data_IF_783661906582
#
_entry.id   IF_783661906582
#
_cell.length_a   1.000
_cell.length_b   1.000
_cell.length_c   1.000
_cell.angle_alpha   90.00
_cell.angle_beta   90.00
_cell.angle_gamma   90.00
#
_symmetry.space_group_name_H-M   'P 1'
#
loop_
_entity.id
_entity.type
_entity.pdbx_description
1 polymer ?
#
# COMPACT_ATOMS: atom_id res chain seq x y z
N UNK A 1 8.81 1.15 -6.35
CA UNK A 1 9.09 2.66 -5.78
C UNK A 1 9.90 2.16 -4.45
N UNK A 2 8.75 2.41 -3.29
CA UNK A 2 8.73 2.78 -2.07
C UNK A 2 9.86 2.13 -1.25
N UNK A 3 10.30 1.00 -1.37
CA UNK A 3 11.03 -0.38 -0.87
C UNK A 3 12.74 -0.02 -1.32
N UNK A 4 13.06 0.51 -2.56
CA UNK A 4 13.66 1.21 -3.00
C UNK A 4 14.40 3.09 -3.11
N UNK A 5 13.67 3.30 -2.19
CA UNK A 5 13.86 4.67 -1.68
C UNK A 5 13.96 5.00 0.00
N UNK A 6 13.31 3.75 0.56
CA UNK A 6 13.88 3.69 2.20
C UNK A 6 14.89 3.68 2.23
N UNK A 7 16.47 3.58 1.79
CA UNK A 7 17.63 3.54 2.10
C UNK A 7 18.48 4.78 1.69
N UNK A 8 17.11 5.80 0.70
CA UNK A 8 18.15 7.29 0.13
C UNK A 8 17.07 7.99 0.92
N UNK A 9 16.30 8.47 0.35
CA UNK A 9 15.16 9.49 0.20
C UNK A 9 14.45 9.38 1.99
N UNK A 10 14.12 7.92 2.75
CA UNK A 10 13.47 7.19 4.12
C UNK A 10 15.16 7.80 4.80
N UNK A 11 16.16 7.68 4.38
CA UNK A 11 17.83 8.14 5.22
C UNK A 11 17.83 9.10 5.17
N UNK A 12 17.42 10.25 4.26
CA UNK A 12 17.19 11.74 4.04
C UNK A 12 16.67 11.96 5.33
N UNK A 13 15.63 11.54 6.22
CA UNK A 13 14.71 11.70 6.70
C UNK A 13 14.82 11.28 8.08
N UNK A 14 16.35 10.73 8.50
CA UNK A 14 16.60 10.07 9.83
C UNK A 14 15.74 8.71 10.15
N UNK A 15 14.92 7.88 9.26
CA UNK A 15 14.07 7.39 9.58
C UNK A 15 14.78 5.48 9.57
N UNK A 16 15.82 5.04 9.28
CA UNK A 16 16.08 3.97 9.44
C UNK A 16 15.97 3.93 11.17
N UNK A 17 15.54 2.19 11.74
CA UNK A 17 14.95 1.81 12.62
C UNK A 17 13.90 2.29 13.44
N UNK A 18 13.38 3.38 12.73
CA UNK A 18 12.03 3.49 13.31
C UNK A 18 11.10 3.32 12.68
N UNK A 19 10.63 2.97 11.60
CA UNK A 19 9.85 2.60 10.61
C UNK A 19 10.10 1.31 9.57
N UNK A 20 9.46 0.34 9.35
CA UNK A 20 9.41 -0.50 8.70
C UNK A 20 10.29 -1.57 9.12
N UNK A 21 9.89 -1.88 10.48
CA UNK A 21 11.13 -2.69 10.60
C UNK A 21 10.83 -4.44 10.45
N UNK A 22 9.30 -4.89 10.22
CA UNK A 22 9.01 -5.98 9.96
C UNK A 22 7.95 -6.14 8.91
N UNK A 23 8.37 -7.13 8.50
CA UNK A 23 7.26 -7.52 7.17
C UNK A 23 7.02 -8.54 6.81
N UNK A 24 5.65 -8.82 6.40
CA UNK A 24 4.32 -9.87 5.53
C UNK A 24 5.05 -9.72 4.23
N UNK A 25 6.01 -10.01 3.49
CA UNK A 25 6.14 -10.02 2.40
C UNK A 25 7.03 -11.06 2.10
N UNK A 26 6.78 -11.31 0.50
CA UNK A 26 7.24 -11.89 -0.49
C UNK A 26 8.89 -11.44 -0.34
N UNK A 27 10.40 -12.55 -0.88
CA UNK A 27 11.06 -11.84 -0.77
C UNK A 27 11.85 -11.27 -1.86
N UNK A 28 10.92 -10.01 -2.33
CA UNK A 28 11.44 -9.10 -3.19
C UNK A 28 12.71 -8.88 -3.47
N UNK A 29 13.08 -8.99 -5.05
CA UNK A 29 14.36 -8.34 -5.09
C UNK A 29 14.93 -6.96 -4.71
N UNK A 30 13.63 -5.87 -5.11
CA UNK A 30 13.43 -4.76 -4.68
C UNK A 30 13.59 -4.03 -2.97
N UNK A 31 13.55 -5.15 -2.22
CA UNK A 31 14.04 -4.98 -1.28
C UNK A 31 15.58 -5.10 -0.85
N UNK A 32 15.93 -5.81 -1.76
CA UNK A 32 17.16 -5.94 -1.06
C UNK A 32 18.40 -4.55 -0.44
N UNK A 33 18.28 -3.85 -1.16
CA UNK A 33 19.11 -2.87 -0.42
C UNK A 33 18.52 -1.98 1.00
N UNK A 34 16.95 -1.81 0.98
CA UNK A 34 16.21 -1.80 2.03
C UNK A 34 16.99 -2.54 3.42
N UNK A 35 17.49 -4.23 3.31
CA UNK A 35 18.08 -5.29 4.34
C UNK A 35 19.44 -4.72 3.82
N UNK A 36 19.79 -4.78 3.31
CA UNK A 36 21.51 -4.42 3.31
C UNK A 36 22.01 -3.38 4.00
N UNK A 37 21.37 -2.39 4.38
CA UNK A 37 21.63 -1.08 4.54
C UNK A 37 21.11 -0.99 6.10
N UNK A 38 20.07 -2.22 6.44
CA UNK A 38 19.74 -2.44 7.93
C UNK A 38 18.67 -1.80 8.30
N UNK A 39 17.52 -1.26 7.12
CA UNK A 39 16.03 -0.99 7.58
C UNK A 39 15.27 -2.34 8.36
N UNK A 40 15.64 -3.50 7.62
CA UNK A 40 14.16 -4.37 7.69
C UNK A 40 14.68 -5.41 8.83
N UNK A 41 14.51 -5.65 9.73
CA UNK A 41 14.68 -6.52 10.95
C UNK A 41 13.83 -7.81 10.09
N UNK A 42 13.25 -8.07 10.24
CA UNK A 42 12.19 -9.50 9.87
C UNK A 42 11.28 -9.42 8.58
N UNK A 43 11.75 -10.42 7.92
CA UNK A 43 10.46 -10.52 6.87
C UNK A 43 10.07 -12.31 7.02
N UNK A 44 8.76 -12.55 6.94
CA UNK A 44 8.01 -13.72 6.79
C UNK A 44 7.58 -13.60 5.58
N UNK A 45 7.30 -14.73 4.69
CA UNK A 45 7.40 -14.77 3.35
C UNK A 45 6.07 -15.61 3.23
N UNK A 46 4.95 -15.47 2.07
CA UNK A 46 4.15 -15.92 1.70
C UNK A 46 4.20 -17.10 0.83
N UNK A 47 5.40 -16.93 -0.22
CA UNK A 47 6.48 -17.70 -1.07
C UNK A 47 7.49 -17.30 -1.11
N UNK A 48 8.03 -17.76 -1.64
CA UNK A 48 9.54 -17.13 -2.53
C UNK A 48 9.64 -16.67 -3.71
N UNK A 49 10.40 -15.73 -3.79
CA UNK A 49 10.91 -14.94 -5.61
C UNK A 49 11.91 -15.98 -6.30
N UNK A 50 11.78 -16.04 -7.56
CA UNK A 50 12.70 -16.72 -8.66
C UNK A 50 13.99 -16.37 -8.54
N UNK A 51 15.45 -16.80 -8.15
CA UNK A 51 16.68 -16.37 -7.73
C UNK A 51 17.14 -15.46 -6.64
N UNK A 52 16.12 -15.53 -5.69
CA UNK A 52 16.09 -15.13 -4.17
C UNK A 52 16.65 -15.83 -3.42
N UNK A 53 16.43 -17.37 -3.74
CA UNK A 53 16.90 -18.37 -2.81
C UNK A 53 17.64 -18.52 -1.94
N UNK A 54 19.41 -18.45 -2.69
CA UNK A 54 20.83 -18.19 -1.89
C UNK A 54 20.67 -16.68 -1.59
N UNK A 55 19.86 -15.58 -2.15
CA UNK A 55 20.06 -14.79 -0.82
C UNK A 55 19.55 -14.62 0.59
N UNK A 56 18.34 -15.15 0.18
CA UNK A 56 17.01 -15.71 1.33
C UNK A 56 17.76 -16.61 2.49
N UNK A 57 19.17 -17.54 2.06
CA UNK A 57 19.58 -18.62 2.82
C UNK A 57 20.64 -17.59 3.30
N UNK A 58 21.61 -16.45 2.80
CA UNK A 58 22.21 -16.13 3.63
C UNK A 58 22.40 -15.09 4.42
N UNK A 59 20.61 -14.71 4.40
CA UNK A 59 20.05 -13.86 5.32
C UNK A 59 19.51 -14.86 6.57
N UNK A 60 19.74 -15.59 7.89
CA UNK A 60 18.44 -16.54 8.28
C UNK A 60 18.56 -15.60 9.15
N UNK A 61 19.32 -14.37 9.31
CA UNK A 61 18.65 -13.19 10.92
C UNK A 61 17.62 -12.36 10.46
N UNK A 62 17.08 -12.24 9.00
CA UNK A 62 16.06 -11.50 8.52
C UNK A 62 14.92 -12.43 8.43
N UNK A 63 15.32 -13.61 7.33
CA UNK A 63 14.30 -14.15 7.11
C UNK A 63 14.35 -16.07 8.04
N UNK A 64 12.73 -16.39 7.51
CA UNK A 64 12.51 -17.72 8.32
C UNK A 64 13.26 -18.77 7.40
N UNK A 65 14.37 -19.21 7.89
CA UNK A 65 15.08 -20.70 7.58
C UNK A 65 14.93 -21.38 8.34
N UNK A 66 14.42 -22.66 7.68
CA UNK A 66 14.67 -24.16 8.16
C UNK A 66 16.36 -24.30 8.60
N UNK A 67 16.22 -25.41 9.30
CA UNK A 67 17.36 -26.06 10.21
C UNK A 67 18.34 -26.55 8.95
N UNK A 68 17.92 -26.55 7.77
CA UNK A 68 18.64 -26.88 6.39
C UNK A 68 19.33 -25.79 5.43
N UNK A 69 18.49 -24.71 6.29
CA UNK A 69 19.48 -22.95 5.66
C UNK A 69 18.26 -22.37 4.17
N UNK A 70 17.24 -23.65 4.03
CA UNK A 70 15.90 -22.71 2.75
C UNK A 70 15.21 -22.01 3.58
N UNK A 71 14.46 -20.89 2.65
CA UNK A 71 13.64 -20.39 3.47
C UNK A 71 12.09 -21.41 3.27
N UNK A 72 11.50 -21.43 4.47
CA UNK A 72 10.25 -21.68 5.11
C UNK A 72 9.20 -20.58 4.77
N UNK A 73 8.78 -20.51 3.43
CA UNK A 73 7.43 -19.48 3.16
C UNK A 73 6.02 -20.07 3.63
N UNK A 74 5.21 -19.39 3.95
CA UNK A 74 3.99 -20.22 4.55
C UNK A 74 2.89 -19.18 4.53
N UNK A 75 2.21 -19.47 3.07
CA UNK A 75 1.25 -18.74 2.54
C UNK A 75 0.09 -18.13 4.12
N UNK A 76 -0.42 -18.84 4.31
CA UNK A 76 -1.75 -19.07 5.09
C UNK A 76 -1.45 -18.26 6.62
N UNK A 77 0.34 -18.53 7.25
CA UNK A 77 0.48 -17.98 7.98
C UNK A 77 0.96 -16.34 8.11
N UNK A 78 1.50 -16.45 7.12
CA UNK A 78 1.72 -15.07 6.35
C UNK A 78 0.63 -14.22 6.39
N UNK A 79 -0.56 -14.31 5.23
CA UNK A 79 -1.89 -13.91 5.48
C UNK A 79 -2.34 -14.02 7.07
N UNK A 80 -2.44 -14.82 7.78
CA UNK A 80 -2.56 -14.34 9.14
C UNK A 80 -1.73 -13.52 9.42
N UNK A 81 -0.61 -13.01 10.02
CA UNK A 81 -0.11 -11.84 10.26
C UNK A 81 -0.33 -10.99 9.37
N UNK A 82 -0.37 -10.92 7.79
CA UNK A 82 -0.36 -9.59 7.08
C UNK A 82 -1.87 -8.85 8.01
N UNK A 83 -2.87 -9.76 8.13
CA UNK A 83 -4.17 -9.54 8.53
C UNK A 83 -4.03 -8.53 10.33
N UNK A 84 -3.26 -9.67 11.06
CA UNK A 84 -3.85 -9.15 12.42
C UNK A 84 -2.28 -8.51 12.97
N UNK A 85 -1.30 -8.56 12.52
CA UNK A 85 0.10 -8.64 13.50
C UNK A 85 0.97 -7.34 12.74
N UNK A 86 0.36 -6.58 11.49
CA UNK A 86 1.01 -6.13 10.68
C UNK A 86 0.22 -3.88 11.06
N UNK A 87 0.79 -3.28 10.91
CA UNK A 87 0.44 -1.70 11.23
C UNK A 87 -0.24 -1.46 9.62
N UNK A 88 0.29 -1.80 8.66
CA UNK A 88 -0.17 -0.91 7.69
C UNK A 88 -0.21 -2.09 6.00
N UNK A 89 -1.53 -2.72 5.24
CA UNK A 89 -1.66 -2.63 4.00
C UNK A 89 -1.50 -1.24 3.21
N UNK A 90 -0.55 -1.53 2.13
CA UNK A 90 -0.93 -0.55 0.83
C UNK A 90 -0.85 -1.91 -0.45
N UNK A 91 -1.51 -1.01 -1.28
CA UNK A 91 -1.68 -1.46 -2.30
C UNK A 91 -2.30 -0.60 -3.49
N UNK A 92 -2.28 -1.47 -4.63
CA UNK A 92 -2.63 -0.60 -5.89
C UNK A 92 -4.05 -1.39 -6.74
N UNK A 93 -4.81 -0.77 -7.20
CA UNK A 93 -6.05 -1.21 -7.92
C UNK A 93 -6.16 -0.68 -9.28
N UNK A 94 -7.09 -1.49 -10.70
CA UNK A 94 -7.06 -0.61 -11.56
C UNK A 94 -8.68 0.11 -11.92
N UNK A 95 -9.72 0.20 -10.73
CA UNK A 95 -10.44 1.29 -10.55
C UNK A 95 -10.71 1.20 -9.31
N UNK A 96 -11.16 3.10 -9.06
CA UNK A 96 -11.41 3.35 -7.66
C UNK A 96 -13.09 4.16 -7.92
N UNK A 97 -14.03 3.67 -7.54
CA UNK A 97 -15.18 4.93 -7.12
C UNK A 97 -14.93 6.31 -6.46
N UNK A 98 -16.18 7.18 -6.81
CA UNK A 98 -16.32 8.46 -5.75
C UNK A 98 -16.35 7.64 -4.21
N UNK A 99 -16.71 6.51 -4.05
CA UNK A 99 -16.87 6.46 -2.49
C UNK A 99 -15.50 5.38 -1.70
N UNK A 100 -14.31 5.47 -2.83
CA UNK A 100 -13.15 4.42 -2.33
C UNK A 100 -13.35 3.18 -2.76
N UNK A 101 -14.58 2.43 -3.20
CA UNK A 101 -14.43 1.50 -3.63
C UNK A 101 -13.79 0.94 -4.81
N UNK A 102 -12.74 -0.29 -4.46
CA UNK A 102 -11.82 -0.46 -5.46
C UNK A 102 -11.88 -1.57 -5.69
N UNK A 103 -11.68 -1.71 -7.31
CA UNK A 103 -11.75 -3.31 -8.10
C UNK A 103 -10.63 -3.30 -8.98
N UNK A 104 -10.19 -4.78 -9.36
CA UNK A 104 -8.86 -5.15 -10.21
C UNK A 104 -10.10 -5.60 -11.34
N UNK A 105 -11.42 -5.88 -11.57
CA UNK A 105 -12.08 -6.47 -12.18
C UNK A 105 -12.71 -5.73 -13.23
N UNK A 106 -12.32 -5.80 -14.54
CA UNK A 106 -12.99 -4.56 -15.56
C UNK A 106 -13.97 -5.39 -16.22
N UNK A 107 -14.19 -4.67 -17.94
CA UNK A 107 -14.89 -5.26 -18.82
C UNK A 107 -14.36 -5.99 -19.54
N UNK A 108 -14.96 -7.21 -19.47
CA UNK A 108 -14.10 -8.45 -20.22
C UNK A 108 -13.23 -9.38 -19.43
N UNK A 109 -12.60 -9.02 -17.81
CA UNK A 109 -11.36 -9.75 -17.36
C UNK A 109 -12.23 -9.68 -16.02
N UNK A 110 -12.38 -10.65 -15.78
CA UNK A 110 -12.42 -11.84 -14.35
C UNK A 110 -11.41 -11.65 -13.31
N UNK A 111 -10.74 -10.78 -13.20
CA UNK A 111 -9.02 -10.73 -11.67
C UNK A 111 -9.76 -11.26 -10.97
N UNK A 112 -8.45 -12.05 -10.39
CA UNK A 112 -8.72 -12.18 -8.74
C UNK A 112 -8.07 -11.54 -7.98
N UNK A 113 -8.63 -11.79 -6.38
CA UNK A 113 -8.41 -10.90 -5.51
C UNK A 113 -6.94 -10.54 -5.07
N UNK A 114 -6.37 -12.37 -5.07
CA UNK A 114 -4.90 -12.10 -4.28
C UNK A 114 -5.36 -12.33 -2.82
N UNK A 115 -4.08 -11.72 -2.27
CA UNK A 115 -4.19 -11.39 -0.71
C UNK A 115 -5.08 -10.33 -0.49
N UNK A 116 -5.60 -9.62 -1.45
CA UNK A 116 -5.08 -7.92 -0.75
C UNK A 116 -6.82 -7.92 0.02
N UNK A 117 -7.68 -8.56 -0.35
CA UNK A 117 -9.06 -8.65 0.82
C UNK A 117 -8.79 -8.88 1.94
N UNK A 118 -7.83 -9.55 2.10
CA UNK A 118 -7.05 -10.11 3.58
C UNK A 118 -6.43 -8.88 4.19
N UNK A 119 -5.49 -8.48 3.56
CA UNK A 119 -5.09 -7.17 4.09
C UNK A 119 -5.58 -5.84 3.99
N UNK A 120 -6.48 -6.03 3.05
CA UNK A 120 -6.77 -4.36 3.34
C UNK A 120 -8.24 -3.90 3.76
N UNK A 121 -8.73 -4.74 4.83
CA UNK A 121 -9.12 -4.12 5.49
C UNK A 121 -9.01 -4.22 7.17
N UNK A 122 -9.69 -3.30 8.45
CA UNK A 122 -10.07 -3.20 9.25
C UNK A 122 -10.29 -4.28 10.28
N UNK A 123 -8.78 -4.86 10.32
CA UNK A 123 -9.36 -6.28 11.14
C UNK A 123 -10.66 -6.62 12.30
N UNK A 124 -11.46 -6.39 12.72
CA UNK A 124 -12.21 -6.26 14.16
C UNK A 124 -12.16 -7.29 14.60
N UNK A 125 -11.79 -7.97 14.82
CA UNK A 125 -11.10 -9.16 15.87
C UNK A 125 -9.77 -8.57 16.47
N UNK A 126 -9.05 -7.28 15.72
CA UNK A 126 -7.74 -7.30 16.53
C UNK A 126 -8.14 -6.87 18.04
N UNK A 127 -7.21 -7.39 18.99
CA UNK A 127 -7.11 -6.20 20.09
C UNK A 127 -6.13 -5.39 20.91
N UNK A 128 -4.62 -5.97 20.31
CA UNK A 128 -3.85 -5.80 20.76
C UNK A 128 -3.25 -4.38 19.75
N UNK A 129 -2.43 -3.34 20.93
CA UNK A 129 -2.74 -2.13 20.51
C UNK A 129 -1.05 -1.97 20.07
N UNK A 130 -1.01 -0.84 18.86
CA UNK A 130 0.28 -0.52 18.67
C UNK A 130 0.08 0.81 18.08
N UNK A 131 1.21 1.46 18.34
CA UNK A 131 1.46 2.93 17.81
C UNK A 131 0.54 3.55 16.85
N UNK A 132 0.48 2.70 15.64
CA UNK A 132 0.32 3.17 14.22
C UNK A 132 -1.13 2.39 14.35
N UNK A 133 -1.76 1.56 14.80
CA UNK A 133 -3.21 1.43 15.00
C UNK A 133 -3.99 2.04 16.22
N UNK A 134 -3.63 2.52 16.71
CA UNK A 134 -3.85 3.69 18.18
C UNK A 134 -4.05 4.93 17.15
N UNK A 135 -3.57 5.48 16.68
CA UNK A 135 -3.25 6.85 15.83
C UNK A 135 -4.44 6.99 15.10
N UNK A 136 -5.04 5.97 14.50
CA UNK A 136 -6.47 6.16 13.89
C UNK A 136 -7.53 5.83 14.51
N UNK A 137 -7.64 5.92 15.70
CA UNK A 137 -8.55 5.79 16.55
C UNK A 137 -9.19 7.50 16.80
N UNK A 138 -10.62 7.68 16.91
CA UNK A 138 -11.11 8.78 16.66
C UNK A 138 -11.59 9.44 17.79
N UNK A 139 -11.64 10.13 18.59
CA UNK A 139 -11.64 10.87 19.94
C UNK A 139 -13.11 10.42 20.03
N UNK A 140 -13.68 10.08 21.35
CA UNK A 140 -15.30 9.98 21.18
C UNK A 140 -15.21 11.92 22.16
N UNK A 141 -16.61 11.94 22.07
CA UNK A 141 -16.74 13.32 22.99
C UNK A 141 -16.76 13.54 24.53
N UNK A 142 -16.21 11.94 25.19
CA UNK A 142 -15.48 12.19 26.64
C UNK A 142 -14.56 11.02 26.45
N UNK A 143 -13.78 10.96 27.76
CA UNK A 143 -12.65 10.03 28.00
C UNK A 143 -13.43 8.40 28.29
N UNK A 144 -14.67 7.59 28.91
CA UNK A 144 -15.30 7.21 28.37
C UNK A 144 -15.58 6.24 26.90
N UNK A 145 -16.16 7.14 26.01
CA UNK A 145 -16.07 6.93 24.60
C UNK A 145 -14.98 6.75 23.86
N UNK A 146 -13.74 7.45 24.25
CA UNK A 146 -11.84 7.36 23.74
C UNK A 146 -11.96 6.13 24.18
N UNK A 147 -12.11 5.53 25.73
CA UNK A 147 -11.80 3.94 25.79
C UNK A 147 -12.13 2.75 25.73
N UNK A 148 -13.77 3.01 24.75
CA UNK A 148 -14.56 2.05 24.28
C UNK A 148 -14.26 2.40 22.62
N UNK A 149 -13.69 3.27 22.19
CA UNK A 149 -13.21 3.21 20.97
C UNK A 149 -12.07 2.80 20.20
N UNK A 150 -11.86 2.17 19.55
CA UNK A 150 -11.03 1.31 19.07
C UNK A 150 -10.29 2.35 17.93
N UNK A 151 -8.73 1.87 17.81
CA UNK A 151 -7.73 1.62 16.56
C UNK A 151 -8.41 1.64 15.51
N UNK A 152 -7.27 1.42 14.32
CA UNK A 152 -8.13 0.82 12.57
C UNK A 152 -6.60 0.13 12.20
N UNK A 153 -6.77 -0.43 11.39
CA UNK A 153 -5.04 -0.91 10.84
C UNK A 153 -5.50 0.48 9.18
N UNK A 154 -3.99 0.67 9.19
CA UNK A 154 -3.83 1.48 8.08
C UNK A 154 -3.89 0.75 6.54
N UNK A 155 -4.83 0.84 5.96
CA UNK A 155 -5.49 0.79 4.46
C UNK A 155 -4.88 1.61 3.87
N UNK A 156 -3.94 1.53 2.83
CA UNK A 156 -3.87 2.83 1.72
C UNK A 156 -4.18 2.05 0.37
N UNK A 157 -4.47 2.93 -0.41
CA UNK A 157 -5.09 2.46 -1.83
C UNK A 157 -3.85 3.23 -2.14
N UNK A 158 -2.67 3.27 -2.96
CA UNK A 158 -2.04 3.71 -3.97
C UNK A 158 -2.06 3.38 -5.26
N UNK A 159 -2.45 4.73 -6.33
CA UNK A 159 -2.31 4.61 -7.21
C UNK A 159 -2.39 5.93 -7.80
N UNK A 160 -2.15 6.11 -9.56
CA UNK A 160 -2.14 6.91 -10.26
C UNK A 160 -3.41 7.19 -10.33
N UNK A 161 -3.87 8.71 -10.87
CA UNK A 161 -4.98 8.98 -11.12
C UNK A 161 -5.25 8.60 -12.55
N UNK A 162 -4.72 8.24 -13.38
CA UNK A 162 -4.35 7.69 -14.47
C UNK A 162 -3.96 6.11 -14.84
N UNK A 163 -4.19 5.12 -15.07
CA UNK A 163 -3.13 4.34 -16.03
C UNK A 163 -3.09 3.94 -16.87
N UNK A 164 -2.03 3.40 -17.58
CA UNK A 164 -0.67 2.99 -18.37
C UNK A 164 -2.17 3.01 -19.82
N UNK A 165 -1.62 4.00 -20.65
CA UNK A 165 -2.70 4.21 -21.82
C UNK A 165 -3.97 4.82 -21.54
N UNK A 166 -4.23 5.82 -20.54
CA UNK A 166 -4.64 7.08 -20.46
C UNK A 166 -5.81 6.90 -19.91
N UNK A 167 -6.09 5.78 -19.32
CA UNK A 167 -7.69 5.05 -18.73
C UNK A 167 -7.92 5.80 -17.49
N UNK A 168 -8.84 6.55 -16.92
CA UNK A 168 -8.79 7.17 -15.87
C UNK A 168 -9.38 6.00 -14.64
N UNK A 169 -8.36 5.81 -13.55
CA UNK A 169 -8.54 4.83 -12.40
C UNK A 169 -9.70 5.34 -11.63
N UNK A 170 -9.92 6.73 -11.23
CA UNK A 170 -11.20 7.21 -10.63
C UNK A 170 -12.29 7.41 -11.55
N UNK A 171 -13.29 6.30 -11.40
CA UNK A 171 -14.44 6.34 -11.89
C UNK A 171 -15.59 6.54 -11.59
N UNK A 172 -16.71 6.84 -12.22
CA UNK A 172 -18.46 7.21 -11.29
C UNK A 172 -18.79 5.40 -11.27
N UNK A 173 -18.62 4.90 -11.81
CA UNK A 173 -19.40 3.12 -11.64
C UNK A 173 -17.97 2.34 -11.75
N UNK A 174 -17.61 1.09 -11.36
CA UNK A 174 -16.63 0.51 -11.68
C UNK A 174 -17.19 -0.49 -12.84
N UNK A 175 -16.53 -1.07 -13.25
CA UNK A 175 -17.01 -1.90 -14.27
C UNK A 175 -17.24 -3.52 -13.47
N UNK A 176 -16.74 -3.59 -12.75
CA UNK A 176 -17.23 -4.61 -11.58
C UNK A 176 -18.61 -4.67 -11.30
N UNK A 177 -19.62 -4.29 -11.21
CA UNK A 177 -20.60 -3.79 -11.42
C UNK A 177 -20.89 -4.17 -12.50
N UNK A 178 -20.95 -4.12 -14.04
CA UNK A 178 -21.71 -5.04 -15.07
C UNK A 178 -20.97 -6.56 -15.05
N UNK A 179 -20.22 -6.46 -14.41
CA UNK A 179 -19.22 -7.95 -14.92
C UNK A 179 -20.48 -8.66 -13.74
N UNK A 180 -20.46 -8.27 -12.42
CA UNK A 180 -21.46 -9.16 -11.61
C UNK A 180 -22.57 -9.45 -12.54
N UNK A 181 -23.30 -8.43 -12.90
CA UNK A 181 -24.93 -8.81 -13.41
C UNK A 181 -24.51 -10.01 -14.69
N UNK A 182 -23.41 -9.72 -15.45
CA UNK A 182 -23.08 -10.61 -16.80
C UNK A 182 -22.44 -11.77 -16.46
N UNK A 183 -21.86 -12.01 -15.15
CA UNK A 183 -21.90 -13.18 -14.54
C UNK A 183 -22.66 -13.86 -13.80
N UNK A 184 -23.79 -13.45 -12.97
CA UNK A 184 -24.81 -13.77 -12.58
C UNK A 184 -24.13 -13.57 -11.05
N UNK A 185 -23.06 -12.86 -10.61
CA UNK A 185 -22.42 -12.95 -8.95
C UNK A 185 -23.45 -12.09 -8.30
N UNK A 186 -24.40 -12.37 -6.91
CA UNK A 186 -24.92 -11.43 -5.84
C UNK A 186 -23.98 -10.20 -5.79
N UNK A 187 -22.67 -9.70 -5.95
CA UNK A 187 -22.20 -8.77 -5.64
C UNK A 187 -21.33 -8.12 -6.76
N UNK A 188 -21.23 -7.21 -6.89
CA UNK A 188 -20.06 -6.92 -7.01
C UNK A 188 -18.72 -7.01 -6.71
N UNK A 189 -17.96 -8.07 -7.43
CA UNK A 189 -16.58 -8.14 -6.62
C UNK A 189 -15.58 -6.92 -6.78
N UNK A 190 -15.69 -6.37 -5.23
CA UNK A 190 -14.81 -5.34 -4.98
C UNK A 190 -13.73 -6.02 -4.30
N UNK A 191 -12.68 -5.55 -4.36
CA UNK A 191 -11.65 -5.98 -3.86
C UNK A 191 -11.32 -5.36 -2.58
N UNK A 192 -11.02 -4.11 -2.55
CA UNK A 192 -11.35 -3.31 -1.03
C UNK A 192 -12.44 -2.28 -1.11
N UNK A 193 -13.42 -2.74 0.16
CA UNK A 193 -14.06 -1.71 -0.03
C UNK A 193 -13.74 -0.11 0.55
N UNK A 194 -14.35 1.05 0.31
CA UNK A 194 -14.06 2.30 0.64
C UNK A 194 -14.34 2.54 2.26
N UNK A 195 -15.04 2.16 2.62
CA UNK A 195 -15.19 2.10 3.78
C UNK A 195 -14.08 1.53 4.71
N UNK A 196 -13.30 0.58 4.70
CA UNK A 196 -12.36 0.13 4.91
C UNK A 196 -10.50 0.78 4.73
N UNK A 197 -10.66 1.61 3.19
CA UNK A 197 -9.66 2.68 3.12
C UNK A 197 -9.24 3.91 4.27
N UNK A 198 -8.62 3.95 4.74
CA UNK A 198 -7.68 4.74 5.67
C UNK A 198 -7.02 5.87 5.07
N UNK A 199 -6.41 5.68 3.96
CA UNK A 199 -5.79 6.74 3.40
C UNK A 199 -5.88 5.93 1.76
N UNK A 200 -6.04 7.00 0.77
CA UNK A 200 -5.68 7.34 -0.55
C UNK A 200 -4.45 8.21 -1.25
N UNK A 201 -3.82 7.23 -1.45
CA UNK A 201 -2.37 8.00 -2.02
C UNK A 201 -2.63 8.41 -3.12
N UNK A 202 -2.53 9.35 -3.98
CA UNK A 202 -2.21 9.46 -5.75
C UNK A 202 -0.92 10.63 -6.12
N UNK A 203 -0.28 10.77 -6.98
CA UNK A 203 0.16 11.48 -7.77
C UNK A 203 -0.05 12.80 -6.84
N UNK A 204 -1.26 13.47 -6.91
CA UNK A 204 -1.53 14.72 -6.40
C UNK A 204 -1.67 14.66 -5.21
N UNK A 205 -1.50 13.97 -4.31
CA UNK A 205 -1.81 14.25 -2.94
C UNK A 205 -2.33 12.97 -1.89
N UNK A 206 -2.51 12.94 -0.55
CA UNK A 206 -2.85 11.78 0.26
C UNK A 206 -3.80 12.63 0.74
N UNK A 207 -5.05 11.72 0.81
CA UNK A 207 -6.70 11.83 1.62
C UNK A 207 -7.08 10.85 2.97
N UNK A 208 -6.47 11.60 3.45
CA UNK A 208 -6.33 11.12 5.11
C UNK A 208 -8.11 10.73 5.48
N UNK A 209 -8.75 9.73 4.81
CA UNK A 209 -10.09 8.96 5.06
C UNK A 209 -10.42 8.55 6.08
N UNK A 210 -9.27 8.27 6.71
CA UNK A 210 -10.33 7.52 8.41
C UNK A 210 -10.45 8.74 9.25
N UNK A 211 -10.06 9.94 9.26
CA UNK A 211 -10.64 11.35 9.52
C UNK A 211 -11.73 11.77 9.28
N UNK A 212 -12.14 11.37 8.12
CA UNK A 212 -13.76 11.70 7.50
C UNK A 212 -15.05 11.68 8.18
N UNK A 213 -15.42 12.88 8.82
CA UNK A 213 -16.48 13.11 9.43
C UNK A 213 -18.35 12.32 8.88
N UNK A 214 -17.69 12.35 7.79
CA UNK A 214 -19.80 12.15 6.59
C UNK A 214 -18.95 11.31 5.56
N UNK A 215 -19.75 10.57 4.67
CA UNK A 215 -19.54 9.99 3.84
C UNK A 215 -19.77 10.85 2.61
N UNK A 216 -20.26 12.33 2.37
CA UNK A 216 -19.85 13.09 1.89
C UNK A 216 -18.62 13.83 1.99
N UNK A 217 -18.11 14.39 3.33
CA UNK A 217 -16.73 14.53 3.34
C UNK A 217 -15.58 13.71 2.64
N UNK A 218 -15.99 12.35 2.61
CA UNK A 218 -14.92 11.38 2.40
C UNK A 218 -14.90 11.18 0.65
N UNK A 219 -16.00 12.01 -0.04
CA UNK A 219 -16.47 11.60 -1.18
C UNK A 219 -15.63 13.14 -1.44
N UNK A 220 -15.75 14.09 -1.07
CA UNK A 220 -14.89 15.51 -1.10
C UNK A 220 -12.99 15.24 -1.20
N UNK A 221 -12.94 14.41 0.05
CA UNK A 221 -11.47 14.23 -0.04
C UNK A 221 -10.85 13.64 -1.14
N UNK A 222 -11.69 12.22 -1.75
CA UNK A 222 -10.68 11.65 -2.71
C UNK A 222 -11.33 12.42 -4.31
N UNK A 223 -12.23 13.08 -4.65
CA UNK A 223 -12.25 14.09 -5.34
C UNK A 223 -11.25 15.18 -5.22
N UNK A 224 -10.20 15.38 -4.61
CA UNK A 224 -9.61 16.55 -4.30
C UNK A 224 -7.78 16.37 -4.71
N UNK A 225 -7.94 14.42 -4.70
CA UNK A 225 -6.86 14.12 -4.85
C UNK A 225 -6.96 13.27 -6.13
N UNK A 226 -8.30 13.23 -6.74
CA UNK A 226 -8.66 12.15 -7.94
C UNK A 226 -8.09 12.98 -9.75
N UNK A 227 -7.05 13.93 -9.51
CA UNK A 227 -6.92 14.43 -10.49
C UNK A 227 -7.85 15.42 -11.63
N UNK A 228 -7.88 14.93 -12.78
CA UNK A 228 -8.91 15.37 -14.14
C UNK A 228 -9.26 14.36 -14.57
N UNK A 229 -9.76 13.00 -13.37
CA UNK A 229 -10.82 12.09 -14.18
C UNK A 229 -12.06 12.72 -13.93
N UNK A 230 -12.98 11.93 -14.14
CA UNK A 230 -14.70 11.70 -13.78
C UNK A 230 -15.00 12.32 -12.24
N UNK A 231 -13.93 11.56 -11.45
CA UNK A 231 -14.26 11.96 -10.04
C UNK A 231 -13.73 13.10 -9.53
N UNK A 232 -12.59 13.52 -10.04
CA UNK A 232 -11.56 14.46 -10.07
C UNK A 232 -12.73 16.38 -10.18
N UNK A 233 -12.86 15.80 -11.21
CA UNK A 233 -14.00 17.12 -11.49
C UNK A 233 -14.88 17.82 -11.16
N UNK A 234 -15.47 16.65 -10.05
CA UNK A 234 -16.55 17.22 -9.20
C UNK A 234 -15.60 17.94 -7.78
N UNK A 235 -14.83 18.14 -7.90
CA UNK A 235 -14.07 18.96 -6.38
C UNK A 235 -14.28 20.63 -6.72
N UNK A 236 -14.66 21.17 -5.55
CA UNK A 236 -14.76 22.40 -5.15
C UNK A 236 -13.79 22.80 -4.68
N UNK A 237 -12.86 23.95 -6.17
CA UNK A 237 -11.14 24.34 -5.23
C UNK A 237 -11.33 25.04 -3.90
N UNK A 238 -12.59 25.82 -2.90
CA UNK A 238 -12.78 25.98 -1.79
C UNK A 238 -12.64 24.78 -0.94
N UNK A 239 -13.40 23.39 -1.15
CA UNK A 239 -13.43 22.86 -0.45
C UNK A 239 -12.07 21.80 -0.41
N UNK A 240 -11.22 21.77 -2.02
CA UNK A 240 -10.08 21.46 -1.18
C UNK A 240 -8.77 22.29 -0.32
N UNK A 241 -9.48 23.42 -0.69
CA UNK A 241 -8.31 24.49 0.14
C UNK A 241 -8.59 24.16 1.35
N UNK A 242 -9.94 24.35 1.94
CA UNK A 242 -10.33 23.96 3.13
C UNK A 242 -9.89 22.84 3.60
N UNK A 243 -10.31 21.77 2.93
CA UNK A 243 -9.84 20.21 2.98
C UNK A 243 -7.95 19.77 3.49
N UNK A 244 -7.42 20.66 2.60
CA UNK A 244 -5.88 20.99 3.00
C UNK A 244 -6.11 22.01 4.47
N UNK A 245 -5.86 22.80 4.72
CA UNK A 245 -5.82 23.72 5.69
C UNK A 245 -6.08 22.85 7.01
N UNK A 246 -6.76 22.03 6.91
CA UNK A 246 -7.56 21.31 8.36
C UNK A 246 -6.47 19.94 8.31
N UNK A 247 -5.55 19.65 7.32
CA UNK A 247 -4.93 18.43 7.61
C UNK A 247 -5.74 16.88 7.23
N UNK A 248 -6.76 17.02 6.62
CA UNK A 248 -7.83 16.26 5.76
C UNK A 248 -7.10 15.30 4.44
N UNK A 249 -6.60 16.34 3.70
CA UNK A 249 -5.81 16.05 2.09
C UNK A 249 -4.37 16.95 2.12
N UNK A 250 -3.85 15.96 2.10
CA UNK A 250 -1.91 16.99 1.45
C UNK A 250 -1.33 16.75 0.54
N UNK A 251 -1.32 17.64 -0.11
CA UNK A 251 -0.58 17.66 -1.24
C UNK A 251 1.13 17.51 -1.17
N UNK A 252 1.90 17.20 -1.97
CA UNK A 252 3.67 16.98 -1.82
C UNK A 252 4.00 18.22 -1.28
N UNK A 253 3.42 19.62 -2.01
CA UNK A 253 3.71 20.98 -0.95
C UNK A 253 3.49 20.88 0.58
N UNK A 254 2.00 20.83 0.67
CA UNK A 254 2.00 20.40 2.39
C UNK A 254 2.84 19.96 2.95
N UNK A 255 3.63 18.46 2.84
CA UNK A 255 4.69 17.56 2.92
C UNK A 255 5.97 18.12 3.02
N UNK A 256 6.79 19.35 2.75
CA UNK A 256 7.61 19.72 1.69
C UNK A 256 8.39 18.94 0.94
N UNK A 257 7.70 18.45 -0.31
CA UNK A 257 8.26 17.71 -1.31
C UNK A 257 7.96 18.71 -2.18
N UNK A 258 8.73 18.98 -2.71
CA UNK A 258 8.71 19.04 -4.62
C UNK A 258 8.65 18.04 -5.50
N UNK A 259 7.95 18.06 -6.44
CA UNK A 259 7.29 17.60 -7.64
C UNK A 259 8.59 17.22 -8.46
N UNK A 260 9.68 18.12 -8.61
CA UNK A 260 10.44 17.78 -9.40
C UNK A 260 11.85 17.34 -8.74
N UNK A 261 11.90 16.96 -7.57
CA UNK A 261 12.84 16.57 -6.71
C UNK A 261 13.08 14.73 -7.12
N UNK A 262 11.42 14.10 -7.32
CA UNK A 262 10.74 12.78 -7.74
C UNK A 262 11.67 12.19 -8.98
N UNK A 263 12.80 11.82 -9.07
CA UNK A 263 13.62 11.32 -10.12
C UNK A 263 14.05 10.16 -9.84
N UNK A 264 14.29 8.82 -10.60
CA UNK A 264 14.57 7.84 -10.72
C UNK A 264 16.12 7.96 -9.80
N UNK A 265 16.89 8.75 -9.56
CA UNK A 265 18.11 8.82 -9.13
C UNK A 265 17.59 8.97 -7.17
N UNK A 266 16.58 8.82 -6.94
CA UNK A 266 16.11 8.39 -5.73
C UNK A 266 16.19 6.68 -5.30
N UNK A 267 16.17 6.01 -6.34
CA UNK A 267 16.04 4.74 -6.49
C UNK A 267 17.48 4.13 -5.94
N UNK A 268 17.24 3.37 -4.92
CA UNK A 268 18.35 2.48 -4.61
C UNK A 268 19.46 1.63 -5.52
N UNK A 269 18.42 1.17 -6.12
CA UNK A 269 19.03 0.26 -7.20
C UNK A 269 18.12 0.90 -8.90
N UNK A 270 18.90 1.24 -9.76
CA UNK A 270 18.15 1.70 -10.84
C UNK A 270 17.46 0.80 -12.02
N UNK A 271 18.54 -0.62 -12.04
CA UNK A 271 18.01 -1.68 -13.15
C UNK A 271 18.60 -2.71 -11.70
N UNK A 272 17.98 -4.06 -12.85
CA UNK A 272 18.54 -5.31 -12.36
C UNK A 272 20.06 -5.71 -11.52
N UNK A 273 20.74 -5.06 -12.63
CA UNK A 273 22.18 -5.43 -12.22
C UNK A 273 22.76 -4.85 -10.91
N UNK A 274 22.22 -3.89 -10.41
CA UNK A 274 22.26 -2.91 -9.41
C UNK A 274 21.97 -3.69 -8.53
N UNK A 275 20.85 -4.54 -8.36
CA UNK A 275 20.01 -5.32 -7.54
C UNK A 275 21.26 -6.41 -7.15
N UNK A 276 21.71 -7.51 -8.41
CA UNK A 276 21.75 -8.14 -8.14
C UNK A 276 24.04 -7.78 -7.49
N UNK A 277 24.22 -6.62 -7.71
CA UNK A 277 25.45 -5.84 -7.37
C UNK A 277 25.07 -5.80 -5.35
N UNK A 278 23.77 -5.18 -5.30
CA UNK A 278 23.85 -4.91 -3.80
C UNK A 278 23.61 -6.29 -3.44
N UNK A 279 22.80 -7.42 -3.94
CA UNK A 279 22.98 -8.58 -3.03
C UNK A 279 24.37 -9.90 -3.01
N UNK A 280 25.40 -8.98 -3.62
CA UNK A 280 26.64 -9.84 -3.10
C UNK A 280 26.75 -10.80 -4.34
N UNK A 281 25.88 -10.71 -5.60
CA UNK A 281 25.84 -12.00 -6.60
C UNK A 281 24.66 -12.49 -5.85
N UNK A 282 24.62 -12.81 -5.20
CA UNK A 282 23.57 -14.17 -4.47
C UNK A 282 21.91 -14.09 -5.10
N UNK A 283 21.54 -12.65 -5.47
CA UNK A 283 20.19 -12.63 -6.14
C UNK A 283 20.52 -12.92 -8.02
N UNK A 284 19.89 -14.14 -8.06
CA UNK A 284 20.25 -14.68 -9.58
C UNK A 284 19.08 -14.44 -10.51
N UNK A 285 18.34 -13.20 -11.24
CA UNK A 285 17.86 -12.76 -11.55
C UNK A 285 17.07 -14.12 -12.78
N UNK A 286 16.28 -14.09 -13.18
CA UNK A 286 15.26 -15.63 -14.00
C UNK A 286 15.95 -14.83 -15.53
N UNK A 287 16.25 -15.89 -16.58
CA UNK A 287 16.61 -15.41 -18.21
C UNK A 287 16.00 -14.45 -18.49
N UNK A 288 14.91 -13.68 -18.45
CA UNK A 288 13.79 -12.72 -19.47
C UNK A 288 14.37 -11.43 -18.57
N UNK A 289 15.03 -11.21 -17.16
CA UNK A 289 15.42 -10.30 -16.75
C UNK A 289 16.66 -10.14 -16.80
N UNK A 290 17.75 -10.87 -17.31
CA UNK A 290 19.60 -10.60 -17.58
C UNK A 290 19.27 -10.11 -18.72
N UNK A 291 20.35 -9.07 -18.42
CA UNK A 291 21.01 -8.50 -19.68
C UNK A 291 22.43 -7.94 -19.55
N UNK A 292 22.52 -9.58 -19.99
CA UNK A 292 24.06 -9.83 -20.21
C UNK A 292 23.81 -11.19 -20.18
#
# INVERSE_FOLDING_TARGET
AIELILPTYGESLGLKGKICRNWTLNPHPTLIPAIETGWVESVHCFGTELGMEKYVAARPDVFFTGRDGALRSNRMMCQLAGQYAVDLFIGATLQVDGMGHSSTVTKGRLAGFGGAPNMGHDPRGRRHDTPAWLDMRLQGANETETYLARGKKLVVQMVETFQEGGKPTFVERLDAIEVAKTAGLPLAPIMIYGDDVTHLLTEEGIAYLYKASSQEERQAMIAAVAGVTSIGLTQDPKTTARLRSEGLVVFPEDLGIRRTDATRELLAAKNIADLVTWSDGLYQPPAKFRSW
#
